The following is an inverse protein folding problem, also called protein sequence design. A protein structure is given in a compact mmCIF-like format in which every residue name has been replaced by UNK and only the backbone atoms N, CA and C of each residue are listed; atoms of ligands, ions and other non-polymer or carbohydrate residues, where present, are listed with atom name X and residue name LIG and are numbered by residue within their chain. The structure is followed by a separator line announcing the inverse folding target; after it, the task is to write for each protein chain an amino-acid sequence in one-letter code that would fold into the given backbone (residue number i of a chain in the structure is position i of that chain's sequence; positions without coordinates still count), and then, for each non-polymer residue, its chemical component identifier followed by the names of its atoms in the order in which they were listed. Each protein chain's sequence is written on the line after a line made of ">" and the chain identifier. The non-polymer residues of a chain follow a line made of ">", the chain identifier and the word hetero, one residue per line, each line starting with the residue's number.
data_IF_016734329855
#
_entry.id   IF_016734329855
#
_cell.length_a   1.000
_cell.length_b   1.000
_cell.length_c   1.000
_cell.angle_alpha   90.00
_cell.angle_beta   90.00
_cell.angle_gamma   90.00
#
_symmetry.space_group_name_H-M   'P 1'
#
loop_
_entity.id
_entity.type
_entity.pdbx_description
1 polymer ?
#
# COMPACT_ATOMS: atom_id res chain seq x y z
N UNK A 1 -23.24 4.77 -10.40
CA UNK A 1 -22.09 5.25 -11.09
C UNK A 1 -21.46 5.48 -12.44
N UNK A 2 -20.88 6.48 -13.10
CA UNK A 2 -20.14 6.03 -13.95
C UNK A 2 -18.52 5.77 -14.25
N UNK A 3 -18.06 4.71 -14.89
CA UNK A 3 -16.69 4.98 -14.48
C UNK A 3 -16.12 4.75 -16.10
N UNK A 4 -14.82 5.46 -16.11
CA UNK A 4 -13.97 5.54 -17.69
C UNK A 4 -12.50 5.30 -16.99
N UNK A 5 -11.77 4.52 -17.29
CA UNK A 5 -10.25 4.34 -17.43
C UNK A 5 -9.74 5.33 -18.82
N UNK A 6 -8.59 6.36 -18.07
CA UNK A 6 -7.92 7.22 -19.00
C UNK A 6 -6.35 7.57 -18.78
N UNK A 7 -5.20 6.61 -19.80
CA UNK A 7 -4.06 7.04 -19.20
C UNK A 7 -3.88 6.26 -18.04
N UNK A 8 -4.22 5.06 -17.74
CA UNK A 8 -4.08 4.27 -16.30
C UNK A 8 -4.23 4.29 -15.26
N UNK A 9 -5.72 5.51 -15.13
CA UNK A 9 -6.27 6.45 -14.45
C UNK A 9 -7.52 6.12 -14.27
N UNK A 10 -8.44 5.42 -13.32
CA UNK A 10 -9.82 5.20 -13.20
C UNK A 10 -10.64 6.93 -13.29
N UNK A 11 -11.35 7.20 -13.45
CA UNK A 11 -12.65 8.44 -13.45
C UNK A 11 -13.27 7.81 -13.09
N UNK A 12 -14.14 8.42 -11.70
CA UNK A 12 -15.39 8.10 -11.57
C UNK A 12 -16.21 9.45 -11.36
N UNK A 13 -17.64 9.39 -11.81
CA UNK A 13 -18.55 10.44 -11.76
C UNK A 13 -19.68 9.35 -10.72
N UNK A 14 -19.30 9.55 -9.34
CA UNK A 14 -20.12 8.91 -8.26
C UNK A 14 -21.40 9.79 -8.15
N UNK A 15 -21.81 10.48 -8.31
CA UNK A 15 -22.95 11.40 -8.41
C UNK A 15 -24.58 10.08 -8.08
N UNK A 16 -24.45 9.51 -8.56
CA UNK A 16 -25.55 8.35 -7.98
C UNK A 16 -24.61 7.49 -6.76
N UNK A 17 -23.79 7.64 -6.40
CA UNK A 17 -23.77 6.66 -4.89
C UNK A 17 -24.16 6.82 -3.79
N UNK A 18 -24.87 6.13 -3.40
CA UNK A 18 -26.15 6.26 -2.30
C UNK A 18 -25.35 4.97 -1.34
N UNK A 19 -25.08 5.77 -0.35
CA UNK A 19 -24.30 4.74 0.91
C UNK A 19 -25.42 4.82 1.69
N UNK A 20 -25.69 3.25 2.27
CA UNK A 20 -26.16 3.15 3.71
C UNK A 20 -25.77 3.60 4.67
N UNK A 21 -27.25 4.88 4.72
CA UNK A 21 -26.67 5.91 6.09
C UNK A 21 -26.89 5.17 7.53
N UNK A 22 -27.30 3.70 7.30
CA UNK A 22 -27.40 2.89 8.93
C UNK A 22 -25.94 2.10 8.68
N UNK A 23 -25.28 2.02 7.47
CA UNK A 23 -23.97 1.39 7.81
C UNK A 23 -22.66 2.56 8.20
N UNK A 24 -22.70 3.70 7.59
CA UNK A 24 -22.26 4.90 7.94
C UNK A 24 -22.52 5.22 10.08
N UNK A 25 -23.56 5.90 9.69
CA UNK A 25 -23.96 5.90 11.02
C UNK A 25 -23.27 4.80 12.40
N UNK A 26 -23.55 3.71 11.96
CA UNK A 26 -22.87 2.34 12.84
C UNK A 26 -21.58 2.56 12.83
N UNK A 27 -20.39 2.96 11.78
CA UNK A 27 -19.10 2.96 11.99
C UNK A 27 -19.14 4.49 12.69
N UNK A 28 -20.01 5.59 12.55
CA UNK A 28 -19.38 6.85 13.37
C UNK A 28 -19.53 6.56 14.80
N UNK A 29 -20.47 5.61 15.40
CA UNK A 29 -20.73 5.63 16.83
C UNK A 29 -19.44 4.33 17.27
N UNK A 30 -19.06 3.66 16.24
CA UNK A 30 -18.07 2.82 17.25
C UNK A 30 -16.39 3.08 16.47
N UNK A 31 -16.71 3.60 15.52
CA UNK A 31 -15.06 4.60 15.27
C UNK A 31 -14.27 5.40 16.41
N UNK A 32 -13.22 4.61 17.08
CA UNK A 32 -12.19 5.45 18.05
C UNK A 32 -10.97 5.92 17.01
N UNK A 33 -10.85 7.04 16.92
CA UNK A 33 -9.58 7.51 16.31
C UNK A 33 -8.12 6.84 17.16
N UNK A 34 -7.27 6.35 16.28
CA UNK A 34 -6.20 6.22 16.80
C UNK A 34 -4.81 6.94 17.06
N UNK A 35 -5.39 8.71 17.10
CA UNK A 35 -4.41 9.31 17.00
C UNK A 35 -5.10 10.54 17.43
N UNK A 36 -6.07 10.97 17.00
CA UNK A 36 -6.88 12.11 17.54
C UNK A 36 -8.65 11.60 18.49
N UNK A 37 -8.00 11.67 19.71
CA UNK A 37 -9.44 10.76 20.27
C UNK A 37 -10.23 11.96 20.81
N UNK A 38 -10.02 13.57 20.00
CA UNK A 38 -11.11 14.61 20.56
C UNK A 38 -12.00 14.80 18.79
N UNK A 39 -12.05 13.95 17.85
CA UNK A 39 -12.59 14.37 16.80
C UNK A 39 -14.32 15.22 16.71
N UNK A 40 -14.74 15.92 16.21
CA UNK A 40 -15.66 16.82 16.24
C UNK A 40 -16.90 15.20 15.60
N UNK A 41 -17.59 14.91 15.97
CA UNK A 41 -18.62 13.86 14.75
C UNK A 41 -18.70 13.99 13.55
N UNK A 42 -18.89 15.99 13.14
CA UNK A 42 -19.58 15.36 11.83
C UNK A 42 -18.35 15.58 11.15
N UNK A 43 -17.02 15.77 11.56
CA UNK A 43 -15.95 15.58 11.01
C UNK A 43 -15.50 14.07 10.72
N UNK A 44 -15.65 13.15 11.19
CA UNK A 44 -15.71 11.64 11.09
C UNK A 44 -16.88 10.86 10.29
N UNK A 45 -17.82 11.53 10.53
CA UNK A 45 -19.32 11.21 9.22
C UNK A 45 -18.03 11.73 8.06
N UNK A 46 -17.63 12.94 7.76
CA UNK A 46 -17.05 13.18 6.66
C UNK A 46 -15.63 11.83 5.65
N UNK A 47 -15.18 11.88 6.95
CA UNK A 47 -13.66 11.03 6.38
C UNK A 47 -14.37 9.20 6.37
N UNK A 48 -15.53 8.72 7.10
CA UNK A 48 -16.07 7.80 6.75
C UNK A 48 -16.69 7.79 5.27
N UNK A 49 -17.68 8.88 5.27
CA UNK A 49 -18.32 8.99 3.96
C UNK A 49 -17.30 8.65 2.46
N UNK A 50 -16.28 9.97 2.56
CA UNK A 50 -14.59 9.62 1.80
C UNK A 50 -13.85 8.35 1.92
N UNK A 51 -14.28 7.65 2.98
CA UNK A 51 -13.50 6.56 2.87
C UNK A 51 -14.47 5.50 2.27
N UNK A 52 -15.74 4.88 2.11
CA UNK A 52 -16.32 4.47 1.68
C UNK A 52 -17.39 5.05 -0.14
N UNK A 53 -16.97 5.83 -0.16
CA UNK A 53 -17.05 6.08 -1.59
C UNK A 53 -15.63 6.00 -1.96
N UNK A 54 -14.36 5.96 -1.86
CA UNK A 54 -13.63 5.20 -2.45
C UNK A 54 -13.19 4.09 -2.76
N UNK A 55 -13.71 3.29 -1.67
CA UNK A 55 -13.93 1.94 -1.41
C UNK A 55 -14.82 1.32 -2.76
N UNK A 56 -16.23 2.02 -2.61
CA UNK A 56 -17.28 1.75 -3.71
C UNK A 56 -16.38 1.79 -5.15
N UNK A 57 -15.82 2.94 -5.07
CA UNK A 57 -15.05 2.90 -6.88
C UNK A 57 -14.11 2.08 -6.96
N UNK A 58 -13.33 1.44 -6.20
CA UNK A 58 -12.49 0.54 -6.40
C UNK A 58 -13.06 -0.85 -6.97
N UNK A 59 -13.84 -1.05 -5.63
CA UNK A 59 -14.74 -2.16 -5.78
C UNK A 59 -15.38 -2.27 -7.26
N UNK A 60 -16.31 -1.30 -7.94
CA UNK A 60 -17.42 -1.38 -8.93
C UNK A 60 -15.78 -1.56 -10.13
N UNK A 61 -14.84 -0.28 -10.29
CA UNK A 61 -13.78 -1.10 -11.47
C UNK A 61 -13.09 -2.00 -11.18
N UNK A 62 -13.33 -3.14 -10.11
CA UNK A 62 -12.23 -4.10 -10.45
C UNK A 62 -13.60 -5.41 -10.79
N UNK A 63 -14.94 -5.50 -9.98
CA UNK A 63 -16.08 -5.88 -10.40
C UNK A 63 -16.01 -6.16 -12.25
N UNK A 64 -15.95 -4.71 -12.76
CA UNK A 64 -16.66 -4.05 -13.62
C UNK A 64 -15.36 -4.34 -15.09
N UNK A 65 -14.24 -4.52 -14.63
CA UNK A 65 -12.92 -4.56 -15.52
C UNK A 65 -12.20 -5.87 -15.21
N UNK A 66 -12.10 -6.81 -14.12
CA UNK A 66 -11.44 -7.64 -13.87
C UNK A 66 -12.44 -8.61 -13.63
N UNK A 67 -13.86 -9.05 -13.58
CA UNK A 67 -14.56 -10.26 -13.10
C UNK A 67 -13.90 -11.36 -13.81
N UNK A 68 -13.50 -11.47 -14.69
CA UNK A 68 -12.77 -12.53 -15.26
C UNK A 68 -11.25 -13.30 -14.93
N UNK A 69 -10.92 -12.28 -13.95
CA UNK A 69 -9.23 -12.31 -13.63
C UNK A 69 -8.90 -12.29 -12.41
N UNK A 70 -10.17 -11.52 -11.94
CA UNK A 70 -9.76 -11.39 -10.04
C UNK A 70 -10.98 -11.36 -9.61
N UNK A 71 -11.36 -12.35 -8.60
CA UNK A 71 -12.44 -12.20 -7.78
C UNK A 71 -11.79 -11.30 -6.04
N UNK A 72 -13.00 -10.80 -6.04
CA UNK A 72 -12.97 -9.52 -4.50
C UNK A 72 -14.04 -10.24 -3.53
N UNK A 73 -13.63 -9.69 -2.11
CA UNK A 73 -14.04 -9.88 -1.27
C UNK A 73 -14.06 -8.87 -0.07
N UNK A 74 -15.07 -7.60 0.46
CA UNK A 74 -15.34 -6.89 1.37
C UNK A 74 -14.63 -7.30 2.64
N UNK A 75 -13.87 -6.41 3.41
CA UNK A 75 -14.27 -6.91 4.65
C UNK A 75 -15.52 -6.80 5.44
N UNK A 76 -16.04 -5.52 4.98
CA UNK A 76 -17.52 -5.73 5.47
C UNK A 76 -18.45 -6.61 4.87
N UNK A 77 -18.33 -7.43 4.20
CA UNK A 77 -19.08 -9.04 3.70
C UNK A 77 -18.56 -9.96 4.55
N UNK A 78 -17.57 -9.92 5.28
CA UNK A 78 -16.63 -11.17 6.23
C UNK A 78 -17.28 -11.18 7.48
N UNK A 79 -17.26 -9.37 8.05
CA UNK A 79 -17.07 -9.22 9.39
C UNK A 79 -18.80 -10.16 9.98
N UNK A 80 -18.54 -10.22 11.26
CA UNK A 80 -19.06 -10.85 12.73
C UNK A 80 -19.66 -9.49 13.44
N UNK A 81 -19.34 -8.51 13.35
CA UNK A 81 -18.94 -7.72 14.64
C UNK A 81 -19.91 -6.28 14.66
N UNK A 82 -21.28 -6.27 13.90
CA UNK A 82 -22.01 -5.34 13.57
C UNK A 82 -21.65 -4.22 13.33
N UNK A 83 -20.60 -3.79 12.57
CA UNK A 83 -19.87 -2.63 12.29
C UNK A 83 -19.19 -2.13 13.64
N UNK A 84 -19.24 -2.84 14.52
CA UNK A 84 -18.65 -2.31 15.86
C UNK A 84 -17.11 -1.82 15.78
N UNK A 85 -16.10 -2.51 15.01
CA UNK A 85 -14.30 -2.13 15.31
C UNK A 85 -14.26 -1.89 14.11
N UNK A 86 -13.30 -1.51 14.14
CA UNK A 86 -12.41 -0.83 12.81
C UNK A 86 -11.80 -2.06 11.78
N UNK A 87 -12.03 -1.63 10.57
CA UNK A 87 -11.42 -2.71 9.63
C UNK A 87 -10.47 -2.64 9.64
N UNK A 88 -8.94 -3.92 9.46
CA UNK A 88 -7.82 -3.78 9.49
C UNK A 88 -7.50 -3.89 7.63
N UNK A 89 -8.48 -3.98 7.48
CA UNK A 89 -8.01 -3.72 5.51
C UNK A 89 -9.24 -3.59 5.03
N UNK A 90 -9.30 -3.33 3.43
CA UNK A 90 -10.93 -3.02 2.85
C UNK A 90 -11.24 -4.54 2.02
N UNK A 91 -10.14 -4.77 1.02
CA UNK A 91 -10.53 -5.73 0.09
C UNK A 91 -9.77 -7.11 0.65
N UNK A 92 -10.16 -8.37 0.24
CA UNK A 92 -9.34 -9.59 -0.27
C UNK A 92 -9.61 -9.80 -1.46
N UNK A 93 -8.39 -10.01 -2.68
CA UNK A 93 -8.32 -10.03 -3.84
C UNK A 93 -7.49 -11.12 -4.26
N UNK A 94 -8.03 -11.99 -5.35
CA UNK A 94 -7.48 -13.76 -5.77
C UNK A 94 -7.52 -13.79 -6.89
N UNK A 95 -6.62 -14.60 -7.81
CA UNK A 95 -7.07 -14.82 -8.87
C UNK A 95 -8.31 -15.56 -9.27
N UNK A 96 -9.32 -15.42 -10.26
CA UNK A 96 -10.60 -15.55 -10.19
C UNK A 96 -10.36 -17.32 -10.32
N UNK A 97 -11.23 -18.31 -9.60
CA UNK A 97 -11.02 -19.85 -9.76
C UNK A 97 -9.93 -20.46 -9.29
N UNK A 98 -9.10 -19.68 -8.72
CA UNK A 98 -7.64 -20.28 -7.87
C UNK A 98 -7.90 -21.24 -6.55
N UNK A 99 -9.07 -20.16 -6.07
CA UNK A 99 -9.08 -20.82 -4.24
C UNK A 99 -10.61 -20.67 -3.66
N UNK A 100 -10.72 -21.42 -2.94
CA UNK A 100 -12.08 -21.31 -2.08
C UNK A 100 -12.23 -20.48 -0.62
N UNK A 101 -11.86 -19.17 -0.69
CA UNK A 101 -11.49 -18.33 0.33
C UNK A 101 -12.68 -18.73 1.75
N UNK A 102 -13.33 -19.87 1.80
CA UNK A 102 -13.95 -20.25 2.88
C UNK A 102 -13.51 -20.02 4.46
N UNK A 103 -11.81 -20.79 4.54
CA UNK A 103 -11.34 -20.76 5.84
C UNK A 103 -10.71 -19.30 5.61
N UNK A 104 -9.86 -18.71 5.42
CA UNK A 104 -9.69 -17.34 5.67
C UNK A 104 -10.84 -16.57 5.91
N UNK A 105 -12.26 -16.96 5.66
CA UNK A 105 -13.14 -15.36 5.88
C UNK A 105 -13.44 -16.54 7.60
N UNK A 106 -13.19 -17.39 7.73
CA UNK A 106 -13.14 -18.04 9.27
C UNK A 106 -12.43 -17.33 10.01
N UNK A 107 -11.20 -17.62 9.23
CA UNK A 107 -9.90 -17.19 10.06
C UNK A 107 -10.20 -15.62 10.50
N UNK A 108 -10.81 -15.07 9.75
CA UNK A 108 -10.97 -13.40 9.58
C UNK A 108 -11.66 -12.85 10.88
N UNK A 109 -12.76 -13.78 11.26
CA UNK A 109 -14.21 -13.66 12.10
C UNK A 109 -13.56 -14.31 13.66
N UNK A 110 -12.59 -15.19 13.65
CA UNK A 110 -12.25 -15.61 14.91
C UNK A 110 -10.95 -14.82 15.65
N UNK A 111 -10.42 -13.83 14.37
CA UNK A 111 -9.79 -12.88 14.71
C UNK A 111 -10.18 -11.69 14.90
N UNK A 112 -11.16 -11.40 14.43
CA UNK A 112 -12.48 -10.16 15.22
C UNK A 112 -13.18 -10.43 16.15
N UNK A 113 -13.48 -11.95 16.65
CA UNK A 113 -14.09 -12.47 17.99
C UNK A 113 -13.08 -12.26 19.21
N UNK A 114 -11.66 -12.57 19.06
CA UNK A 114 -10.36 -12.60 19.36
C UNK A 114 -10.12 -11.30 20.07
N UNK A 115 -10.48 -10.42 19.17
CA UNK A 115 -9.81 -8.73 19.56
C UNK A 115 -10.62 -8.44 20.39
N UNK A 116 -10.01 -7.71 21.55
CA UNK A 116 -11.13 -7.37 22.81
C UNK A 116 -11.31 -6.08 22.59
N UNK A 117 -10.27 -4.99 21.68
CA UNK A 117 -10.36 -3.54 21.85
C UNK A 117 -11.41 -2.83 20.16
N UNK A 118 -11.16 -2.15 19.99
CA UNK A 118 -12.16 -1.50 18.41
C UNK A 118 -11.49 -1.43 17.57
N UNK A 119 -10.14 -1.96 17.78
CA UNK A 119 -9.08 -2.49 16.66
C UNK A 119 -9.04 -3.91 15.96
N UNK A 120 -9.67 -4.12 15.20
CA UNK A 120 -8.77 -5.69 14.41
C UNK A 120 -8.02 -5.61 14.30
N UNK A 121 -7.03 -6.85 14.62
CA UNK A 121 -5.58 -7.44 14.10
C UNK A 121 -5.67 -8.54 13.51
N UNK A 122 -5.22 -8.59 12.19
CA UNK A 122 -5.38 -10.08 12.03
C UNK A 122 -4.20 -10.67 12.33
N UNK A 123 -4.26 -12.11 12.80
CA UNK A 123 -3.40 -12.80 13.16
C UNK A 123 -2.00 -12.80 12.27
N UNK A 124 -0.70 -13.48 13.03
CA UNK A 124 0.28 -14.16 11.86
C UNK A 124 -0.25 -15.03 11.21
N UNK A 125 -1.09 -16.05 11.65
CA UNK A 125 -1.58 -17.17 10.95
C UNK A 125 -2.77 -17.30 9.65
N UNK A 126 -3.92 -16.09 9.63
CA UNK A 126 -4.38 -15.38 8.81
C UNK A 126 -3.89 -15.09 7.94
N UNK A 127 -2.80 -13.96 8.09
CA UNK A 127 -1.97 -13.50 7.07
C UNK A 127 -1.19 -14.51 6.23
N UNK A 128 -0.35 -15.46 7.02
CA UNK A 128 -0.22 -16.57 6.36
C UNK A 128 -0.90 -17.52 5.33
N UNK A 129 -2.06 -17.67 6.10
CA UNK A 129 -3.00 -18.36 4.91
C UNK A 129 -3.11 -17.89 3.84
N UNK A 130 -3.78 -16.11 4.20
CA UNK A 130 -4.23 -15.18 2.89
C UNK A 130 -2.70 -15.63 1.79
N UNK A 131 -1.32 -15.50 2.33
CA UNK A 131 -0.30 -15.65 1.28
C UNK A 131 0.43 -16.72 0.60
N UNK A 132 -0.18 -18.04 1.65
CA UNK A 132 -0.16 -19.29 1.02
C UNK A 132 -1.05 -19.70 0.16
N UNK A 133 -2.28 -19.02 0.27
CA UNK A 133 -3.37 -19.52 -0.62
C UNK A 133 -3.39 -18.35 -1.67
N UNK A 134 -2.17 -17.48 -1.80
CA UNK A 134 -2.44 -16.59 -3.40
C UNK A 134 -3.27 -15.67 -3.27
N UNK A 135 -3.79 -15.06 -2.16
CA UNK A 135 -4.81 -14.70 -1.64
C UNK A 135 -3.82 -13.09 -0.78
N UNK A 136 -4.48 -11.27 -1.46
CA UNK A 136 -3.38 -10.52 -1.13
C UNK A 136 -4.75 -9.39 -0.44
N UNK A 137 -4.00 -8.99 0.61
CA UNK A 137 -4.98 -8.24 1.65
C UNK A 137 -4.97 -6.63 1.21
N UNK A 138 -5.73 -6.27 0.55
CA UNK A 138 -5.93 -4.53 0.13
C UNK A 138 -6.60 -3.47 0.51
N UNK A 139 -5.52 -2.63 0.69
CA UNK A 139 -6.11 -1.30 1.60
C UNK A 139 -6.69 -0.15 0.54
N UNK A 140 -7.24 0.57 0.26
CA UNK A 140 -7.64 1.77 -0.18
C UNK A 140 -7.55 3.28 0.78
N UNK A 141 -6.18 3.91 0.51
CA UNK A 141 -6.47 5.33 1.18
C UNK A 141 -7.25 6.60 -0.21
N UNK A 142 -7.85 6.73 0.78
CA UNK A 142 -8.54 8.25 -0.10
C UNK A 142 -8.16 9.53 0.58
N UNK A 143 -8.40 10.38 -0.16
CA UNK A 143 -8.11 11.97 -0.32
C UNK A 143 -8.67 12.57 -0.71
N UNK A 144 -9.07 13.91 -0.50
CA UNK A 144 -9.72 15.05 -0.82
C UNK A 144 -8.62 15.96 -1.78
N UNK A 145 -9.38 15.84 -3.28
CA UNK A 145 -8.40 16.48 -3.92
C UNK A 145 -7.81 18.35 -3.31
N UNK A 146 -7.02 19.10 -2.59
CA UNK A 146 -6.55 20.17 -2.18
C UNK A 146 -6.54 21.16 -2.66
N UNK A 147 -7.41 22.59 -2.42
CA UNK A 147 -7.04 23.39 -2.90
C UNK A 147 -5.66 24.29 -3.69
N UNK A 148 -4.52 23.51 -3.00
CA UNK A 148 -3.10 24.04 -3.29
C UNK A 148 -2.67 23.26 -4.75
N UNK A 149 -3.23 21.93 -4.54
CA UNK A 149 -3.22 21.28 -5.80
C UNK A 149 -3.94 21.97 -6.93
N UNK A 150 -5.25 22.29 -7.09
CA UNK A 150 -5.95 22.57 -8.13
C UNK A 150 -5.04 24.23 -8.57
N UNK A 151 -4.62 24.86 -7.54
CA UNK A 151 -4.13 26.47 -7.69
C UNK A 151 -2.53 26.23 -8.58
N UNK A 152 -1.69 25.01 -8.17
CA UNK A 152 -0.57 24.87 -9.15
C UNK A 152 -0.82 24.38 -10.21
N UNK A 153 -1.77 23.78 -10.51
CA UNK A 153 -2.15 22.75 -12.00
C UNK A 153 -3.16 23.58 -12.85
N UNK A 154 -3.15 24.64 -12.31
CA UNK A 154 -4.18 25.28 -12.92
C UNK A 154 -5.50 25.07 -12.88
N UNK A 155 -6.17 24.46 -12.25
CA UNK A 155 -7.49 23.67 -12.96
C UNK A 155 -8.53 24.25 -12.24
N UNK A 156 -9.56 24.62 -13.27
CA UNK A 156 -10.33 25.86 -13.25
C UNK A 156 -11.69 25.02 -12.23
N UNK A 157 -11.94 23.75 -12.43
CA UNK A 157 -13.41 23.02 -12.09
C UNK A 157 -13.56 22.03 -13.60
N UNK A 158 -13.71 22.64 -14.73
CA UNK A 158 -13.84 21.85 -15.73
C UNK A 158 -13.21 20.41 -15.74
N UNK A 159 -14.11 19.49 -15.51
CA UNK A 159 -13.62 18.28 -16.11
C UNK A 159 -13.66 17.49 -16.89
N UNK A 160 -14.51 18.60 -18.17
CA UNK A 160 -14.77 17.98 -19.37
C UNK A 160 -13.66 18.20 -20.08
N UNK A 161 -12.25 18.72 -19.65
CA UNK A 161 -10.69 19.50 -20.25
C UNK A 161 -10.15 18.72 -19.69
N UNK A 162 -9.66 17.82 -20.40
CA UNK A 162 -8.84 16.38 -20.86
C UNK A 162 -7.68 16.44 -20.20
N UNK A 163 -7.29 17.87 -21.09
CA UNK A 163 -6.05 18.31 -20.85
C UNK A 163 -5.31 18.82 -18.91
N UNK A 164 -6.65 19.75 -18.96
CA UNK A 164 -6.96 20.55 -17.37
C UNK A 164 -6.55 19.26 -16.48
N UNK A 165 -7.53 18.17 -16.54
CA UNK A 165 -7.74 16.95 -15.70
C UNK A 165 -6.19 16.07 -15.56
N UNK A 166 -5.48 16.19 -16.62
CA UNK A 166 -4.70 15.34 -16.64
C UNK A 166 -3.21 16.24 -16.15
N UNK A 167 -3.33 17.51 -16.30
CA UNK A 167 -2.54 18.41 -15.26
C UNK A 167 -2.60 18.58 -13.57
N UNK A 168 -4.09 18.65 -13.84
CA UNK A 168 -3.96 18.27 -11.88
C UNK A 168 -3.69 17.15 -11.81
N UNK A 169 -3.70 15.32 -12.23
CA UNK A 169 -3.53 14.36 -12.10
C UNK A 169 -1.68 14.33 -11.78
N UNK A 170 -1.10 14.95 -12.68
CA UNK A 170 0.25 14.70 -12.60
C UNK A 170 0.79 15.53 -11.40
N UNK A 171 -0.16 16.93 -11.41
CA UNK A 171 0.36 17.59 -10.02
C UNK A 171 -0.01 16.90 -8.81
N UNK A 172 -0.44 16.47 -8.88
CA UNK A 172 -1.10 15.11 -7.72
C UNK A 172 -0.23 14.06 -7.39
N UNK A 173 0.39 13.46 -8.16
CA UNK A 173 1.15 12.36 -8.59
C UNK A 173 2.71 12.79 -8.05
N UNK A 174 2.99 14.12 -8.84
CA UNK A 174 4.16 14.38 -7.96
C UNK A 174 4.12 14.91 -6.71
N UNK A 175 3.27 15.60 -6.21
CA UNK A 175 3.30 16.39 -4.73
C UNK A 175 2.99 15.57 -3.59
N UNK A 176 1.85 14.41 -3.76
CA UNK A 176 1.23 13.22 -2.62
C UNK A 176 2.17 11.89 -2.87
N UNK A 177 1.62 11.09 -1.74
CA UNK A 177 2.13 9.80 -1.59
C UNK A 177 1.48 8.66 -1.52
N UNK A 178 1.98 7.31 -2.13
CA UNK A 178 1.18 6.05 -1.36
C UNK A 178 2.41 6.23 0.34
N UNK A 179 1.00 5.55 1.41
CA UNK A 179 1.89 5.72 2.60
C UNK A 179 1.13 4.19 3.50
N UNK A 180 1.88 4.05 4.39
CA UNK A 180 1.34 3.13 5.19
C UNK A 180 2.51 3.66 6.81
N UNK A 181 1.28 3.02 8.00
CA UNK A 181 1.97 3.23 9.27
C UNK A 181 2.81 2.51 9.44
N UNK A 182 3.94 3.13 10.51
CA UNK A 182 4.78 2.30 11.30
C UNK A 182 3.90 1.25 12.25
N UNK A 183 4.55 0.05 12.48
CA UNK A 183 3.88 -0.81 13.29
C UNK A 183 4.43 -0.30 14.32
N UNK A 184 5.37 0.25 15.24
CA UNK A 184 5.54 0.27 16.65
C UNK A 184 5.25 1.50 17.00
N UNK A 185 5.13 3.25 16.11
CA UNK A 185 5.12 4.20 16.64
C UNK A 185 4.64 5.08 15.56
N UNK A 186 3.62 5.30 15.48
CA UNK A 186 2.43 6.53 14.15
C UNK A 186 2.14 7.75 14.49
N UNK A 187 2.96 8.32 15.74
CA UNK A 187 2.86 9.47 16.63
C UNK A 187 3.93 10.07 17.05
N UNK A 188 4.83 11.23 16.80
CA UNK A 188 5.68 11.69 17.91
C UNK A 188 5.25 13.41 17.42
N UNK A 189 5.74 13.45 18.79
CA UNK A 189 5.76 15.56 19.04
C UNK A 189 6.85 15.96 19.01
N UNK A 190 7.75 15.37 19.33
CA UNK A 190 9.42 15.67 18.33
C UNK A 190 10.08 15.98 16.64
N UNK A 191 10.16 17.18 16.54
CA UNK A 191 10.10 17.79 14.70
C UNK A 191 11.54 16.83 14.09
N UNK A 192 12.44 16.82 15.24
CA UNK A 192 13.60 15.65 14.65
C UNK A 192 13.71 14.59 14.53
N UNK A 193 13.03 13.46 15.10
CA UNK A 193 13.01 12.67 14.87
C UNK A 193 12.63 11.53 13.93
N UNK A 194 13.55 10.96 13.17
CA UNK A 194 13.34 10.57 12.16
C UNK A 194 13.78 8.95 11.89
N UNK A 195 14.11 8.37 10.80
CA UNK A 195 13.44 7.01 10.45
C UNK A 195 15.29 6.57 11.38
N UNK A 196 15.87 6.71 11.77
CA UNK A 196 17.43 6.16 12.35
C UNK A 196 16.64 6.15 13.74
N UNK A 197 16.08 7.20 14.21
CA UNK A 197 15.24 7.24 15.69
C UNK A 197 14.32 5.68 15.31
N UNK A 198 13.40 5.38 14.93
CA UNK A 198 12.58 4.48 14.83
C UNK A 198 13.31 3.66 14.47
N UNK A 199 14.52 3.12 14.20
CA UNK A 199 14.95 1.60 13.98
C UNK A 199 16.00 1.68 15.36
N UNK A 200 16.39 2.70 16.29
CA UNK A 200 16.80 2.44 17.09
C UNK A 200 15.86 2.07 18.21
N UNK A 201 14.48 2.50 18.00
CA UNK A 201 13.32 2.33 19.15
C UNK A 201 12.87 0.53 18.70
N UNK A 202 13.18 0.28 17.44
CA UNK A 202 12.80 -0.86 17.12
C UNK A 202 13.82 -1.77 17.33
N UNK A 203 15.11 -1.91 17.26
CA UNK A 203 15.68 -2.94 18.26
C UNK A 203 15.97 -2.25 19.45
N UNK A 204 15.57 -1.52 20.11
CA UNK A 204 15.42 -1.63 21.46
C UNK A 204 14.21 -2.42 22.71
N UNK A 205 13.80 -3.15 21.28
CA UNK A 205 12.40 -3.76 21.45
C UNK A 205 12.45 -4.96 21.28
N UNK A 206 13.24 -5.34 20.17
CA UNK A 206 13.31 -6.55 19.83
C UNK A 206 14.95 -7.00 19.64
N UNK A 207 15.17 -8.24 20.40
CA UNK A 207 16.49 -8.27 20.17
C UNK A 207 17.17 -9.48 18.92
N UNK A 208 16.39 -9.44 18.04
CA UNK A 208 16.77 -10.19 16.66
C UNK A 208 17.16 -8.89 15.85
N UNK A 209 17.54 -7.77 16.13
CA UNK A 209 18.56 -6.53 15.96
C UNK A 209 20.04 -6.31 16.79
N UNK A 210 19.79 -6.83 17.93
CA UNK A 210 21.17 -6.66 18.48
C UNK A 210 22.12 -6.77 17.25
N UNK A 211 23.48 -6.34 17.88
CA UNK A 211 24.35 -5.84 16.76
C UNK A 211 24.81 -5.70 15.98
N UNK A 212 23.17 -5.13 15.01
CA UNK A 212 22.98 -4.09 14.17
C UNK A 212 22.98 -2.85 14.09
N UNK A 213 23.97 -1.77 13.45
CA UNK A 213 24.31 -0.36 12.96
C UNK A 213 24.22 -0.13 11.89
N UNK A 214 23.63 0.98 11.69
CA UNK A 214 23.99 1.90 10.54
C UNK A 214 22.99 1.34 9.18
N UNK A 215 23.46 1.59 8.12
CA UNK A 215 21.94 1.19 7.17
C UNK A 215 21.57 -0.24 7.75
N UNK A 216 22.96 -1.64 8.14
CA UNK A 216 22.56 -2.91 8.24
C UNK A 216 21.24 -2.69 9.21
N UNK A 217 21.17 -2.09 10.11
CA UNK A 217 20.07 -1.62 11.20
C UNK A 217 18.51 -0.99 10.30
N UNK A 218 18.93 -0.31 9.63
CA UNK A 218 17.92 0.60 8.74
C UNK A 218 17.01 -0.52 7.57
N UNK A 219 17.94 -1.30 6.97
CA UNK A 219 17.85 -2.08 6.27
C UNK A 219 16.97 -3.77 6.85
N UNK A 220 17.14 -4.01 7.72
CA UNK A 220 16.94 -4.56 8.45
C UNK A 220 15.50 -5.08 9.21
N UNK A 221 14.94 -3.28 9.53
CA UNK A 221 14.02 -2.83 10.28
C UNK A 221 12.86 -2.64 9.07
N UNK A 222 13.53 -2.05 8.11
CA UNK A 222 12.53 -2.04 6.92
C UNK A 222 12.15 -3.26 6.57
N UNK A 223 12.71 -4.57 6.24
CA UNK A 223 12.43 -5.90 6.01
C UNK A 223 11.30 -6.35 7.07
N UNK A 224 11.83 -5.89 8.48
CA UNK A 224 10.89 -6.19 9.74
C UNK A 224 9.50 -5.74 9.38
N UNK A 225 9.40 -3.94 9.30
CA UNK A 225 7.86 -3.39 8.66
C UNK A 225 7.12 -3.97 7.59
N UNK A 226 7.73 -4.58 6.70
CA UNK A 226 7.31 -4.84 5.48
C UNK A 226 6.78 -6.49 5.72
N UNK A 227 7.26 -7.38 6.46
CA UNK A 227 6.91 -8.62 6.48
C UNK A 227 5.40 -8.23 7.82
N UNK A 228 5.37 -7.29 8.89
CA UNK A 228 4.63 -6.92 9.80
C UNK A 228 3.64 -6.36 9.22
N UNK A 229 3.92 -5.76 7.60
CA UNK A 229 2.27 -5.48 7.24
C UNK A 229 1.49 -5.73 7.10
N UNK A 230 -0.12 -5.62 7.56
CA UNK A 230 -0.91 -6.33 7.20
C UNK A 230 -1.58 -6.51 5.60
N UNK A 231 -0.97 -5.43 5.38
CA UNK A 231 -1.80 -5.06 3.59
C UNK A 231 -1.10 -5.34 2.61
N UNK A 232 -1.21 -6.04 1.65
CA UNK A 232 0.27 -6.57 0.48
C UNK A 232 -0.26 -5.45 -0.90
N UNK A 233 -1.24 -4.65 -0.67
CA UNK A 233 -1.82 -3.88 -1.64
C UNK A 233 -2.41 -2.38 -1.22
N UNK A 234 -1.81 -1.05 -1.37
CA UNK A 234 -1.87 -0.11 -1.15
C UNK A 234 -2.47 0.43 -2.43
N UNK A 235 -3.81 0.79 -2.40
CA UNK A 235 -4.37 1.98 -3.80
C UNK A 235 -4.50 3.09 -3.60
N UNK A 236 -4.59 4.27 -4.30
CA UNK A 236 -4.57 5.59 -3.99
C UNK A 236 -5.58 6.17 -4.81
N UNK A 237 -6.61 6.91 -4.02
CA UNK A 237 -8.35 7.55 -4.07
C UNK A 237 -8.05 8.72 -4.09
N UNK A 238 -8.27 9.29 -5.46
CA UNK A 238 -8.28 10.87 -4.81
C UNK A 238 -10.16 11.27 -5.24
N UNK A 239 -10.60 12.61 -4.57
CA UNK A 239 -12.24 12.74 -4.63
C UNK A 239 -12.11 14.14 -4.50
N UNK A 240 -12.91 14.40 -5.60
CA UNK A 240 -13.28 15.98 -5.59
C UNK A 240 -14.86 15.93 -5.30
N UNK A 241 -15.60 16.12 -3.84
CA UNK A 241 -16.60 15.72 -3.24
C UNK A 241 -17.52 16.62 -3.69
N UNK A 242 -17.32 17.92 -4.27
CA UNK A 242 -18.20 18.96 -4.60
C UNK A 242 -18.42 18.84 -5.87
N UNK A 243 -17.79 18.07 -6.69
CA UNK A 243 -17.96 17.92 -7.97
C UNK A 243 -18.50 16.49 -8.67
N UNK A 244 -18.31 15.72 -7.67
CA UNK A 244 -18.98 14.01 -6.86
C UNK A 244 -17.77 13.17 -7.93
N UNK A 245 -16.36 13.87 -8.11
CA UNK A 245 -15.93 13.43 -9.11
C UNK A 245 -14.70 12.28 -8.53
N UNK A 246 -14.27 10.87 -8.84
CA UNK A 246 -13.28 10.48 -8.08
C UNK A 246 -12.16 9.75 -8.99
N UNK A 247 -10.63 9.45 -8.58
CA UNK A 247 -9.64 9.03 -9.52
C UNK A 247 -8.73 7.94 -8.49
N UNK A 248 -9.10 6.51 -9.43
CA UNK A 248 -7.51 5.97 -8.87
C UNK A 248 -6.56 6.17 -9.74
N UNK A 249 -5.87 6.62 -8.76
CA UNK A 249 -4.78 7.22 -9.61
C UNK A 249 -3.74 6.15 -10.10
N UNK A 250 -3.71 5.18 -9.23
CA UNK A 250 -2.47 3.73 -9.00
C UNK A 250 -2.73 3.37 -7.93
N UNK A 251 -2.00 1.89 -7.62
CA UNK A 251 -1.04 1.18 -6.54
C UNK A 251 -0.08 0.75 -6.23
N UNK A 252 0.48 0.30 -5.68
CA UNK A 252 1.91 -0.40 -5.12
C UNK A 252 1.68 -1.42 -4.25
N UNK A 253 2.63 -2.27 -3.90
CA UNK A 253 3.13 -3.11 -2.95
C UNK A 253 3.47 -2.82 -2.16
N UNK A 254 3.23 -3.71 -0.78
CA UNK A 254 4.05 -3.19 0.40
C UNK A 254 5.49 -3.80 -0.14
N UNK A 255 5.95 -4.85 -0.43
CA UNK A 255 7.46 -4.80 -0.78
C UNK A 255 8.14 -3.55 -1.94
N UNK A 256 7.31 -3.40 -2.27
CA UNK A 256 7.67 -1.87 -3.43
C UNK A 256 7.62 -0.43 -2.51
N UNK A 257 6.82 -0.29 -1.52
CA UNK A 257 6.79 0.83 -0.73
C UNK A 257 7.63 0.46 0.40
N UNK A 258 8.49 -0.58 0.67
CA UNK A 258 9.10 -0.88 1.96
C UNK A 258 10.16 -1.46 1.78
N UNK A 259 10.63 -0.45 0.74
CA UNK A 259 12.16 -1.05 0.69
C UNK A 259 13.42 0.08 1.03
N UNK A 260 14.20 0.25 0.23
CA UNK A 260 15.65 1.28 0.56
C UNK A 260 15.32 2.73 0.25
N UNK A 261 14.84 3.00 -0.49
CA UNK A 261 14.29 4.37 -0.66
C UNK A 261 13.26 5.05 -0.30
N UNK A 262 12.12 4.34 1.04
CA UNK A 262 11.27 4.21 1.56
C UNK A 262 11.43 5.49 2.21
N UNK A 263 10.91 6.67 2.23
CA UNK A 263 10.53 7.69 3.19
C UNK A 263 10.17 7.75 4.31
N UNK A 264 10.99 8.09 5.54
CA UNK A 264 9.74 8.24 6.95
C UNK A 264 9.29 10.02 7.19
N UNK A 265 8.12 9.96 7.25
CA UNK A 265 7.40 11.44 6.86
C UNK A 265 6.70 11.94 7.81
N UNK A 266 6.70 13.12 8.45
CA UNK A 266 5.06 13.24 9.20
C UNK A 266 4.31 13.78 8.12
N UNK A 267 3.12 13.89 9.11
CA UNK A 267 1.74 14.50 8.26
C UNK A 267 1.77 16.22 7.88
N UNK A 268 2.19 16.40 7.00
CA UNK A 268 1.88 18.07 6.52
C UNK A 268 0.74 18.87 6.61
N UNK A 269 -0.19 18.01 7.01
CA UNK A 269 -1.60 18.33 6.87
C UNK A 269 -2.16 19.11 8.21
N UNK A 270 -2.06 20.95 8.09
CA UNK A 270 -2.52 21.59 9.21
C UNK A 270 -3.95 20.99 9.97
N UNK A 271 -4.04 20.99 11.04
CA UNK A 271 -5.28 20.91 11.91
C UNK A 271 -5.64 19.30 11.84
N UNK A 272 -4.81 18.34 10.94
CA UNK A 272 -5.27 16.74 10.51
C UNK A 272 -4.52 15.72 11.44
N UNK A 273 -2.93 16.33 11.50
CA UNK A 273 -2.06 14.52 11.73
C UNK A 273 -0.71 15.22 11.92
N UNK A 274 -0.32 16.53 12.52
CA UNK A 274 1.18 17.03 12.34
C UNK A 274 1.93 16.20 12.86
N UNK A 275 1.36 15.31 13.87
CA UNK A 275 2.23 14.71 14.49
C UNK A 275 2.47 12.95 13.89
N UNK A 276 1.63 12.40 12.89
CA UNK A 276 1.79 11.28 12.53
C UNK A 276 2.94 10.98 11.79
N UNK A 277 3.13 9.92 12.26
CA UNK A 277 4.14 9.64 11.39
C UNK A 277 4.10 8.34 10.15
N UNK A 278 4.52 8.48 9.29
CA UNK A 278 4.34 7.35 7.98
C UNK A 278 6.11 6.84 7.58
N UNK A 279 5.73 5.96 6.48
CA UNK A 279 6.32 5.47 5.76
C UNK A 279 5.86 5.77 4.00
N UNK A 280 6.82 6.34 3.22
CA UNK A 280 5.83 6.42 2.11
C UNK A 280 6.71 6.83 0.82
N UNK A 281 5.94 6.52 -0.61
CA UNK A 281 6.82 6.36 -1.65
C UNK A 281 5.88 7.56 -2.62
N UNK A 282 6.69 8.11 -3.54
CA UNK A 282 5.83 8.93 -4.61
C UNK A 282 4.92 8.35 -5.21
N UNK A 283 3.53 9.25 -5.04
CA UNK A 283 2.28 8.83 -5.90
C UNK A 283 2.51 8.72 -7.52
N UNK A 284 3.93 8.91 -7.99
CA UNK A 284 4.59 9.15 -9.38
C UNK A 284 5.00 7.85 -9.79
N UNK A 285 6.13 6.66 -8.41
CA UNK A 285 6.30 5.51 -8.30
C UNK A 285 5.09 4.26 -8.82
N UNK A 286 3.74 4.96 -8.24
CA UNK A 286 2.66 3.61 -9.03
C UNK A 286 2.47 3.22 -10.01
N UNK A 287 1.80 2.49 -10.01
CA UNK A 287 1.43 1.30 -11.42
C UNK A 287 0.01 1.95 -11.35
N UNK A 288 -0.17 1.81 -13.03
CA UNK A 288 -1.57 1.87 -13.39
C UNK A 288 -2.61 0.80 -12.69
N UNK A 289 -3.58 1.24 -12.32
CA UNK A 289 -4.54 0.41 -11.89
C UNK A 289 -5.26 -0.49 -12.68
N UNK A 290 -5.18 -0.74 -13.97
CA UNK A 290 -5.31 -1.42 -15.14
C UNK A 290 -4.23 -2.29 -15.15
N UNK A 291 -3.32 -2.05 -14.43
CA UNK A 291 -2.14 -3.37 -14.49
C UNK A 291 -2.13 -4.27 -13.11
N UNK A 292 -3.33 -3.88 -12.42
CA UNK A 292 -3.38 -4.94 -11.19
C UNK A 292 -3.35 -6.25 -11.15
N UNK A 293 -4.01 -6.85 -12.11
CA UNK A 293 -3.49 -7.93 -12.11
C UNK A 293 -2.05 -8.82 -11.91
N UNK A 294 -1.10 -8.19 -12.63
CA UNK A 294 -0.31 -8.01 -12.24
C UNK A 294 0.54 -8.29 -10.80
N UNK A 295 -0.24 -7.65 -9.88
CA UNK A 295 0.00 -8.42 -8.13
C UNK A 295 -0.02 -9.69 -7.77
N UNK A 296 -0.42 -10.54 -9.15
CA UNK A 296 -0.10 -12.01 -8.80
C UNK A 296 0.62 -12.46 -9.73
N UNK A 297 1.17 -11.76 -10.38
CA UNK A 297 2.59 -12.19 -10.98
C UNK A 297 3.53 -12.95 -10.14
N UNK A 298 4.04 -13.97 -10.48
CA UNK A 298 5.43 -13.94 -9.77
C UNK A 298 6.39 -12.85 -9.15
N UNK A 299 6.72 -12.72 -8.01
CA UNK A 299 7.65 -11.48 -7.60
C UNK A 299 8.50 -11.65 -8.47
N UNK A 300 8.58 -10.46 -8.99
CA UNK A 300 9.89 -9.95 -9.99
C UNK A 300 11.16 -10.14 -9.33
N UNK A 301 11.81 -11.00 -8.55
CA UNK A 301 13.10 -11.13 -7.85
C UNK A 301 14.21 -9.97 -8.27
N UNK A 302 13.88 -9.01 -7.24
CA UNK A 302 15.04 -8.18 -7.95
C UNK A 302 16.97 -8.94 -7.80
N UNK A 303 17.50 -8.49 -9.43
CA UNK A 303 18.67 -9.65 -9.01
C UNK A 303 20.41 -8.12 -9.50
N UNK A 304 21.19 -8.82 -8.78
CA UNK A 304 22.44 -7.72 -8.30
C UNK A 304 23.53 -8.73 -9.35
N UNK A 305 23.85 -7.63 -10.28
CA UNK A 305 25.32 -8.86 -10.95
C UNK A 305 26.29 -7.10 -10.73
N UNK A 306 27.53 -7.81 -10.73
CA UNK A 306 28.84 -7.27 -10.57
C UNK A 306 29.09 -6.36 -11.45
N UNK A 307 29.58 -5.17 -12.28
CA UNK A 307 29.92 -4.99 -14.12
C UNK A 307 31.43 -4.92 -13.99
N UNK A 308 32.25 -5.08 -12.92
CA UNK A 308 34.00 -5.60 -12.71
C UNK A 308 34.36 -6.88 -13.08
N UNK A 309 33.33 -8.10 -12.97
CA UNK A 309 33.85 -9.50 -13.49
C UNK A 309 33.54 -9.67 -14.83
N UNK A 310 34.35 -10.79 -15.58
CA UNK A 310 33.81 -11.14 -16.36
C UNK A 310 32.92 -12.10 -16.32
N UNK A 311 32.29 -12.73 -15.29
CA UNK A 311 31.39 -13.68 -15.63
C UNK A 311 30.08 -13.11 -15.91
N UNK A 312 28.90 -13.99 -16.17
CA UNK A 312 27.48 -13.80 -17.32
C UNK A 312 26.84 -14.22 -16.11
N UNK A 313 27.00 -14.12 -14.53
CA UNK A 313 26.07 -14.55 -13.32
C UNK A 313 25.35 -13.20 -12.69
N UNK A 314 24.59 -13.59 -12.25
CA UNK A 314 22.97 -12.01 -11.80
C UNK A 314 23.27 -13.32 -10.16
N UNK A 315 22.94 -12.48 -9.32
CA UNK A 315 22.99 -13.12 -7.73
C UNK A 315 21.44 -12.49 -7.36
N UNK A 316 20.86 -13.35 -6.44
CA UNK A 316 19.95 -13.14 -5.83
C UNK A 316 19.64 -12.03 -4.62
N UNK A 317 20.87 -12.19 -4.14
CA UNK A 317 21.18 -10.57 -3.13
C UNK A 317 22.62 -9.81 -3.40
N UNK A 318 22.67 -9.29 -2.93
CA UNK A 318 24.11 -8.18 -2.72
C UNK A 318 25.15 -8.64 -1.67
N UNK A 319 24.80 -9.89 -1.21
CA UNK A 319 25.77 -9.96 0.15
C UNK A 319 26.09 -11.68 -0.24
N UNK A 320 26.18 -12.18 -1.64
CA UNK A 320 26.28 -12.99 -2.06
C UNK A 320 27.94 -13.15 -2.04
N UNK A 321 28.48 -14.01 -1.38
CA UNK A 321 30.21 -14.26 -1.45
C UNK A 321 30.82 -13.63 -2.47
N UNK A 322 30.46 -14.14 -3.86
CA UNK A 322 31.00 -13.12 -4.95
C UNK A 322 30.89 -11.84 -5.11
N UNK A 323 30.00 -11.26 -5.06
CA UNK A 323 29.41 -9.88 -5.20
C UNK A 323 29.30 -9.08 -3.60
N UNK A 324 29.63 -9.64 -2.19
CA UNK A 324 29.71 -8.43 -1.34
C UNK A 324 30.74 -7.64 -1.23
N UNK A 325 31.78 -7.72 -2.31
CA UNK A 325 32.67 -6.81 -1.83
C UNK A 325 32.93 -5.54 -2.54
N UNK A 326 31.96 -5.22 -3.85
CA UNK A 326 31.44 -4.68 -4.60
C UNK A 326 30.47 -3.37 -3.55
N UNK A 327 31.15 -2.15 -3.89
CA UNK A 327 30.11 -1.34 -3.08
C UNK A 327 28.45 -1.08 -3.57
N UNK A 328 27.34 -1.05 -3.37
CA UNK A 328 26.22 -1.39 -3.69
C UNK A 328 25.88 -0.41 -4.67
N UNK A 329 26.55 1.11 -4.78
CA UNK A 329 26.22 1.98 -5.85
C UNK A 329 27.21 1.68 -6.91
N UNK A 330 27.57 0.26 -6.56
CA UNK A 330 28.57 0.04 -8.30
C UNK A 330 27.92 -1.14 -8.73
N UNK A 331 27.00 -1.39 -7.86
CA UNK A 331 26.07 -2.62 -8.43
C UNK A 331 25.44 -2.47 -9.33
N UNK A 332 25.37 -3.64 -11.04
CA UNK A 332 24.31 -3.30 -11.78
C UNK A 332 22.95 -3.97 -10.86
N UNK A 333 21.63 -3.58 -11.02
CA UNK A 333 20.68 -3.71 -10.29
C UNK A 333 19.53 -3.76 -11.57
N UNK A 334 18.65 -5.49 -11.51
CA UNK A 334 18.04 -5.05 -12.46
C UNK A 334 16.78 -6.12 -11.63
N UNK A 335 15.39 -5.52 -11.80
CA UNK A 335 14.44 -5.34 -11.46
C UNK A 335 13.53 -7.17 -11.33
N UNK A 336 14.52 -7.56 -12.00
CA UNK A 336 14.01 -9.21 -12.20
C UNK A 336 14.89 -9.63 -13.56
N UNK A 337 15.22 -11.31 -13.24
CA UNK A 337 16.08 -12.28 -14.32
C UNK A 337 15.90 -11.94 -14.73
N UNK A 338 15.00 -11.64 -15.66
CA UNK A 338 14.28 -11.19 -17.29
C UNK A 338 14.76 -10.00 -17.62
N UNK A 339 15.33 -9.01 -17.07
CA UNK A 339 15.90 -8.02 -17.26
C UNK A 339 17.02 -7.65 -16.88
N UNK A 340 17.46 -8.44 -16.45
CA UNK A 340 18.90 -9.47 -16.37
C UNK A 340 19.55 -9.73 -17.40
N UNK A 341 18.93 -10.75 -17.97
CA UNK A 341 18.83 -11.78 -19.28
C UNK A 341 18.88 -10.36 -20.77
N UNK A 342 17.89 -9.54 -20.72
CA UNK A 342 17.57 -8.87 -21.61
C UNK A 342 18.73 -8.08 -21.86
N UNK A 343 19.36 -7.52 -20.50
CA UNK A 343 20.80 -7.17 -20.66
C UNK A 343 21.95 -7.52 -21.70
N UNK A 344 21.68 -8.87 -21.60
CA UNK A 344 22.41 -9.42 -22.58
C UNK A 344 24.07 -10.10 -22.45
N UNK A 345 24.57 -9.34 -20.83
CA UNK A 345 25.70 -9.85 -20.67
C UNK A 345 25.21 -11.25 -19.30
N UNK A 346 24.58 -11.03 -18.85
CA UNK A 346 24.33 -11.56 -17.07
C UNK A 346 22.79 -12.57 -17.47
N UNK A 347 23.40 -13.63 -17.55
CA UNK A 347 21.91 -14.13 -18.21
C UNK A 347 21.84 -15.68 -17.84
N UNK A 348 22.83 -16.36 -16.51
CA UNK A 348 22.80 -17.08 -15.36
C UNK A 348 22.78 -16.56 -14.03
N UNK A 349 22.09 -17.58 -13.77
CA UNK A 349 21.98 -17.86 -12.17
C UNK A 349 23.13 -17.59 -11.29
N UNK A 350 23.70 -17.22 -10.53
CA UNK A 350 24.39 -17.83 -9.13
C UNK A 350 24.28 -18.67 -8.63
N UNK A 351 24.69 -19.96 -8.76
CA UNK A 351 24.51 -21.46 -7.93
C UNK A 351 24.45 -21.46 -7.03
N UNK A 352 24.99 -20.49 -5.90
CA UNK A 352 24.83 -20.06 -4.80
C UNK A 352 23.64 -19.70 -4.14
N UNK A 353 23.54 -18.33 -4.80
CA UNK A 353 22.38 -17.86 -4.46
C UNK A 353 20.85 -18.38 -4.63
N UNK A 354 21.25 -19.56 -5.85
CA UNK A 354 19.22 -19.83 -6.26
C UNK A 354 19.48 -21.73 -5.96
N UNK A 355 20.71 -22.60 -5.15
CA UNK A 355 20.43 -23.33 -5.08
C UNK A 355 19.60 -23.95 -3.93
N UNK A 356 19.13 -23.11 -3.07
CA UNK A 356 18.52 -23.22 -2.04
C UNK A 356 17.19 -23.29 -2.14
N UNK A 357 16.53 -22.81 -3.03
CA UNK A 357 15.08 -22.98 -3.96
C UNK A 357 14.50 -24.70 -4.70
N UNK A 358 15.29 -25.96 -4.19
CA UNK A 358 15.19 -26.88 -3.84
C UNK A 358 14.11 -27.00 -3.11
#
# INVERSE_FOLDING_TARGET
>A
MRLTLQNHIVCADYGQVHLDARVVGQIINYTAETWQPDRPKKERECNIEQGKIAEEITERFIRQYYSQELSLKTYDEIRNDDFKKHAPFDFLLWKTGTVNIAFIEEAIRQDIARTPNKFVKLSNVTRRLCRTLGVKIVEVKSTNIRNDLKVESDFTGDYDNVKSVQKLLETIRRKDDVFCYPKLKRRESDPGYCLDDYCREVQERFSEFDGCKGENLRRRVIAWECENQCCDIFVRVYLDRPAKKGFVIGWMQKEELLDDTVQFKRMRQKNKSELALYFAKNLGETKGIDCLAQAFGKPKQRVYANPYTPTNFYHKTDDCKFIRRVPKEELLIFDSEEAAIQNGRFINRCRECFSKDG
#
